data_IF_921958962054
#
_entry.id   IF_921958962054
#
_cell.length_a   1.000
_cell.length_b   1.000
_cell.length_c   1.000
_cell.angle_alpha   90.00
_cell.angle_beta   90.00
_cell.angle_gamma   90.00
#
_symmetry.space_group_name_H-M   'P 1'
#
loop_
_entity.id
_entity.type
_entity.pdbx_description
1 polymer ?
#
# COMPACT_ATOMS: atom_id res chain seq x y z
N UNK A 1 17.30 -7.15 -9.46
CA UNK A 1 16.90 -6.03 -9.26
C UNK A 1 15.55 -5.17 -8.50
N UNK A 2 15.96 -4.22 -8.25
CA UNK A 2 14.53 -3.58 -7.46
C UNK A 2 14.54 -2.05 -8.10
N UNK A 3 13.01 -2.27 -8.21
CA UNK A 3 12.45 -0.94 -9.39
C UNK A 3 12.10 0.32 -8.42
N UNK A 4 12.14 0.12 -6.50
CA UNK A 4 11.08 0.52 -6.13
C UNK A 4 12.40 2.02 -5.26
N UNK A 5 13.21 2.03 -5.43
CA UNK A 5 14.09 2.74 -5.07
C UNK A 5 15.04 3.85 -6.39
N UNK A 6 15.80 4.73 -5.80
CA UNK A 6 16.47 5.75 -6.65
C UNK A 6 17.19 6.50 -5.38
N UNK A 7 18.21 7.58 -6.22
CA UNK A 7 18.49 8.37 -5.00
C UNK A 7 17.88 9.78 -5.62
N UNK A 8 17.68 10.64 -4.05
CA UNK A 8 17.19 12.07 -4.25
C UNK A 8 18.27 12.57 -2.95
N UNK A 9 18.82 13.83 -3.82
CA UNK A 9 19.92 14.59 -3.14
C UNK A 9 20.88 13.94 -3.11
N UNK A 10 21.25 12.85 -3.36
CA UNK A 10 22.29 11.78 -3.24
C UNK A 10 22.30 10.65 -2.24
N UNK A 11 20.89 10.79 -1.80
CA UNK A 11 20.67 9.51 -0.73
C UNK A 11 19.33 9.00 -1.14
N UNK A 12 20.10 7.74 -0.75
CA UNK A 12 18.77 6.80 -1.55
C UNK A 12 17.28 6.68 -0.43
N UNK A 13 16.18 6.30 -1.16
CA UNK A 13 15.32 6.55 -0.91
C UNK A 13 14.37 5.70 -1.67
N UNK A 14 13.19 4.89 -0.95
CA UNK A 14 12.63 3.67 -1.98
C UNK A 14 10.78 4.18 -1.20
N UNK A 15 10.64 3.90 -2.68
CA UNK A 15 8.95 4.24 -2.60
C UNK A 15 7.97 3.28 -1.87
N UNK A 16 8.63 2.17 -1.97
CA UNK A 16 7.84 0.91 -0.93
C UNK A 16 8.18 0.25 0.13
N UNK A 17 7.98 1.62 1.57
CA UNK A 17 8.68 0.97 2.91
C UNK A 17 7.28 0.34 3.51
N UNK A 18 7.42 -1.07 4.33
CA UNK A 18 6.59 -1.07 5.06
C UNK A 18 6.83 -1.38 6.42
N UNK A 19 6.45 -0.60 7.47
CA UNK A 19 6.34 -0.66 8.51
C UNK A 19 4.97 -1.62 8.98
N UNK A 20 5.42 -3.06 10.20
CA UNK A 20 4.35 -3.33 10.40
C UNK A 20 4.91 -3.69 12.37
N UNK A 21 4.05 -2.77 12.98
CA UNK A 21 4.56 -2.94 14.48
C UNK A 21 2.95 -3.67 15.11
N UNK A 22 2.99 -5.15 15.92
CA UNK A 22 1.79 -5.89 16.11
C UNK A 22 2.35 -6.43 17.52
N UNK A 23 2.14 -5.17 19.01
CA UNK A 23 2.28 -5.84 20.40
C UNK A 23 0.91 -6.57 20.19
N UNK A 24 1.13 -8.05 21.22
CA UNK A 24 0.49 -8.78 21.47
C UNK A 24 0.89 -9.01 23.34
N UNK A 25 -0.89 -9.21 23.81
CA UNK A 25 -0.12 -9.72 25.20
C UNK A 25 -0.99 -10.41 25.28
N UNK A 26 -1.02 -11.76 26.52
CA UNK A 26 -1.54 -12.73 26.52
C UNK A 26 -1.84 -12.70 28.51
N UNK A 27 -2.57 -12.76 29.30
CA UNK A 27 -2.75 -12.99 30.54
C UNK A 27 -3.74 -14.07 30.99
N UNK A 28 -3.16 -15.69 31.46
CA UNK A 28 -3.65 -16.44 31.95
C UNK A 28 -3.89 -16.83 33.39
N UNK A 29 -5.04 -16.80 33.69
CA UNK A 29 -5.55 -17.01 35.13
C UNK A 29 -6.32 -18.65 35.22
N UNK A 30 -5.41 -19.65 36.22
CA UNK A 30 -5.58 -20.49 36.58
C UNK A 30 -6.40 -20.87 38.13
N UNK A 31 -7.42 -21.36 37.89
CA UNK A 31 -8.05 -21.27 39.52
C UNK A 31 -8.09 -23.37 39.31
N UNK A 32 -7.39 -23.63 40.65
CA UNK A 32 -8.03 -24.89 41.19
C UNK A 32 -9.04 -24.51 42.20
N UNK A 33 -10.12 -25.35 41.64
CA UNK A 33 -11.49 -25.09 42.70
C UNK A 33 -11.26 -25.89 43.36
N UNK A 34 -10.96 -27.25 43.53
CA UNK A 34 -10.67 -28.62 44.11
C UNK A 34 -9.98 -29.46 43.47
N UNK A 35 -10.03 -30.96 44.17
CA UNK A 35 -9.14 -31.81 43.35
C UNK A 35 -9.23 -32.33 42.13
N UNK A 36 -10.55 -32.07 41.70
CA UNK A 36 -11.05 -32.48 40.63
C UNK A 36 -11.48 -31.86 39.65
N UNK A 37 -11.39 -30.24 40.17
CA UNK A 37 -11.79 -29.28 39.33
C UNK A 37 -11.08 -28.16 39.20
N UNK A 38 -10.65 -27.60 37.61
CA UNK A 38 -9.89 -26.65 37.58
C UNK A 38 -10.37 -25.61 36.74
N UNK A 39 -10.59 -24.34 36.72
CA UNK A 39 -10.80 -23.08 35.91
C UNK A 39 -9.40 -22.67 35.13
N UNK A 40 -9.49 -22.47 33.72
CA UNK A 40 -8.32 -21.44 33.15
C UNK A 40 -9.12 -20.08 32.19
N UNK A 41 -8.95 -19.17 32.58
CA UNK A 41 -9.52 -18.31 31.77
C UNK A 41 -8.00 -17.41 31.58
N UNK A 42 -8.52 -16.99 30.42
CA UNK A 42 -7.17 -16.10 29.51
C UNK A 42 -7.81 -15.69 28.71
N UNK A 43 -7.25 -13.88 28.82
CA UNK A 43 -7.48 -12.75 27.86
C UNK A 43 -6.36 -12.66 27.09
N UNK A 44 -6.77 -12.64 25.71
CA UNK A 44 -5.43 -12.10 24.91
C UNK A 44 -5.89 -10.86 24.13
N UNK A 45 -4.78 -10.09 23.65
CA UNK A 45 -5.06 -8.71 23.20
C UNK A 45 -3.78 -8.52 22.04
N UNK A 46 -4.16 -8.13 20.93
CA UNK A 46 -3.60 -7.57 19.98
C UNK A 46 -3.60 -6.67 19.34
N UNK A 47 -2.77 -5.79 19.04
CA UNK A 47 -2.91 -4.66 18.12
C UNK A 47 -2.08 -4.61 17.23
N UNK A 48 -2.71 -4.22 15.68
CA UNK A 48 -1.68 -4.38 14.94
C UNK A 48 -1.24 -3.13 14.19
N UNK A 49 -0.97 -2.05 13.69
CA UNK A 49 -0.35 -1.05 12.80
C UNK A 49 0.54 -1.19 11.79
N UNK A 50 -0.31 -1.76 10.75
CA UNK A 50 0.65 -2.27 9.33
C UNK A 50 0.36 -0.83 8.77
N UNK A 51 0.97 -0.20 7.85
CA UNK A 51 1.56 0.67 6.92
C UNK A 51 2.34 -0.08 5.71
N UNK A 52 2.03 0.94 4.56
CA UNK A 52 3.13 0.17 3.26
C UNK A 52 2.82 1.29 2.26
N UNK A 53 3.71 1.95 1.94
CA UNK A 53 3.90 3.22 0.83
C UNK A 53 4.04 2.71 -0.56
N UNK A 54 3.71 3.98 -0.84
CA UNK A 54 3.18 3.69 -2.82
C UNK A 54 3.26 4.83 -3.17
N UNK A 55 3.98 4.87 -4.02
CA UNK A 55 4.98 6.01 -5.42
C UNK A 55 3.49 6.15 -6.02
N UNK A 56 2.69 6.83 -6.35
CA UNK A 56 1.56 6.97 -7.37
C UNK A 56 1.41 8.73 -7.91
N UNK A 57 0.89 8.45 -9.23
CA UNK A 57 0.95 9.40 -9.93
C UNK A 57 -0.58 9.94 -10.76
N UNK A 58 -0.84 10.97 -11.19
CA UNK A 58 -1.74 11.60 -11.75
C UNK A 58 -2.08 12.65 -12.79
N UNK A 59 -2.46 12.08 -13.75
CA UNK A 59 -1.93 13.28 -15.19
C UNK A 59 -0.85 13.47 -15.49
N UNK A 60 0.08 12.31 -15.49
CA UNK A 60 1.27 11.85 -15.67
C UNK A 60 1.79 10.74 -16.32
N UNK A 61 3.06 10.57 -16.64
CA UNK A 61 3.84 8.79 -17.20
C UNK A 61 4.02 8.13 -15.48
N UNK A 62 3.77 6.92 -15.77
CA UNK A 62 4.00 6.10 -14.59
C UNK A 62 5.94 6.18 -14.44
N UNK A 63 5.94 6.49 -12.96
CA UNK A 63 7.12 6.82 -12.88
C UNK A 63 7.89 5.43 -12.29
N UNK A 64 7.57 4.21 -12.38
CA UNK A 64 8.07 3.25 -11.58
C UNK A 64 8.93 2.67 -13.30
N UNK A 65 10.37 2.64 -13.40
CA UNK A 65 11.08 2.63 -14.33
C UNK A 65 11.07 0.52 -14.81
N UNK A 66 9.93 0.13 -14.20
CA UNK A 66 9.65 -1.54 -14.96
C UNK A 66 8.22 -1.16 -15.76
N UNK A 67 8.08 -0.14 -15.37
CA UNK A 67 6.42 0.12 -16.06
C UNK A 67 6.34 -0.74 -17.68
N UNK A 68 5.67 -1.47 -17.72
CA UNK A 68 5.29 -2.40 -19.27
C UNK A 68 5.63 -1.47 -20.37
N UNK A 69 5.70 -0.43 -20.25
CA UNK A 69 5.42 0.25 -21.70
C UNK A 69 6.86 0.77 -21.75
N UNK A 70 7.62 0.75 -20.60
CA UNK A 70 9.36 0.97 -20.99
C UNK A 70 10.05 -0.29 -20.78
N UNK A 71 8.99 -1.42 -21.34
CA UNK A 71 10.03 -2.55 -21.56
C UNK A 71 10.45 -3.07 -22.67
N UNK A 72 11.55 -3.55 -23.02
CA UNK A 72 11.67 -4.16 -24.63
C UNK A 72 10.51 -5.10 -24.94
N UNK A 73 9.72 -5.57 -24.18
CA UNK A 73 8.83 -6.48 -24.24
C UNK A 73 7.59 -5.68 -24.77
N UNK A 74 7.42 -4.56 -24.68
CA UNK A 74 6.47 -3.58 -24.91
C UNK A 74 7.19 -3.25 -26.14
N UNK A 75 7.99 -2.76 -26.65
CA UNK A 75 8.40 -2.09 -27.93
C UNK A 75 8.48 -3.13 -29.05
N UNK A 76 8.41 -4.24 -29.04
CA UNK A 76 8.41 -5.79 -29.61
C UNK A 76 7.89 -5.76 -30.99
N UNK A 77 6.03 -5.36 -30.78
CA UNK A 77 5.45 -5.21 -31.89
C UNK A 77 4.81 -4.29 -32.34
N UNK A 78 4.69 -4.36 -33.77
CA UNK A 78 4.47 -3.23 -34.92
C UNK A 78 2.40 -3.21 -34.93
N UNK A 79 1.88 -2.55 -33.86
CA UNK A 79 0.32 -2.78 -33.88
C UNK A 79 -0.08 -3.12 -35.15
N UNK A 80 -0.43 -2.61 -36.36
CA UNK A 80 -0.88 -2.51 -37.41
C UNK A 80 -1.00 -3.76 -38.24
N UNK A 81 -0.14 -4.81 -37.86
CA UNK A 81 0.21 -5.32 -38.18
C UNK A 81 -0.36 -7.03 -37.76
N UNK A 82 -0.51 -7.52 -36.63
CA UNK A 82 -0.92 -8.10 -35.68
C UNK A 82 -2.22 -8.65 -36.25
N UNK A 83 -3.34 -7.69 -36.91
CA UNK A 83 -4.63 -8.18 -37.16
C UNK A 83 -5.01 -8.67 -38.46
N UNK A 84 -3.74 -8.64 -39.20
CA UNK A 84 -2.98 -9.18 -40.68
C UNK A 84 -2.13 -10.66 -40.77
N UNK A 85 -2.17 -10.78 -39.60
CA UNK A 85 -0.74 -12.69 -39.36
C UNK A 85 0.38 -12.30 -39.79
N UNK A 86 0.52 -10.81 -39.93
CA UNK A 86 1.95 -10.79 -40.39
C UNK A 86 2.63 -10.40 -38.82
N UNK A 87 3.82 -10.74 -38.21
CA UNK A 87 4.26 -10.32 -37.45
C UNK A 87 5.40 -9.87 -37.81
N UNK A 88 5.42 -8.43 -37.62
CA UNK A 88 6.34 -7.50 -37.86
C UNK A 88 7.14 -7.15 -36.61
N UNK A 89 8.61 -7.67 -36.56
CA UNK A 89 8.96 -7.09 -34.88
C UNK A 89 9.93 -6.15 -35.40
N UNK A 90 9.47 -4.68 -34.01
CA UNK A 90 10.17 -3.69 -34.11
C UNK A 90 11.26 -3.84 -33.66
N UNK A 91 12.44 -4.63 -34.52
CA UNK A 91 13.70 -5.14 -33.52
C UNK A 91 14.55 -3.88 -33.37
N UNK A 92 14.64 -2.53 -33.56
CA UNK A 92 15.45 -1.55 -33.58
C UNK A 92 14.83 -0.82 -32.20
N UNK A 93 13.71 -1.00 -32.25
CA UNK A 93 12.74 -0.29 -30.90
C UNK A 93 13.20 -1.28 -29.42
N UNK A 94 13.09 -2.94 -29.74
CA UNK A 94 13.58 -2.96 -28.88
C UNK A 94 14.66 -3.39 -28.43
N UNK A 95 15.80 -3.35 -29.59
CA UNK A 95 17.48 -2.80 -29.01
C UNK A 95 17.54 -1.67 -28.23
N UNK A 96 16.63 -0.77 -28.48
CA UNK A 96 16.70 0.63 -27.97
C UNK A 96 16.35 0.72 -26.77
N UNK A 97 15.18 0.02 -26.60
CA UNK A 97 14.98 -0.18 -25.13
C UNK A 97 15.61 -1.18 -24.30
N UNK A 98 16.37 -2.62 -24.85
CA UNK A 98 17.36 -3.27 -24.08
C UNK A 98 18.41 -2.15 -23.79
N UNK A 99 19.18 -1.65 -25.04
CA UNK A 99 20.30 -0.88 -24.63
C UNK A 99 20.18 0.60 -23.55
N UNK A 100 18.95 0.94 -23.59
CA UNK A 100 18.31 2.65 -22.59
C UNK A 100 18.84 1.14 -20.94
N UNK A 101 17.99 -0.07 -20.86
CA UNK A 101 17.94 -0.72 -19.62
C UNK A 101 19.28 -1.15 -19.07
N UNK A 102 20.12 -1.20 -20.20
CA UNK A 102 21.63 -2.01 -19.84
C UNK A 102 22.86 -0.97 -19.78
N UNK A 103 22.21 0.03 -19.99
CA UNK A 103 23.24 1.42 -20.08
C UNK A 103 23.72 2.34 -18.81
N UNK A 104 22.96 2.20 -17.94
CA UNK A 104 22.68 2.80 -16.67
C UNK A 104 21.80 1.90 -15.62
N UNK A 105 22.24 2.13 -14.32
CA UNK A 105 21.76 1.68 -12.76
C UNK A 105 20.73 2.99 -12.96
N UNK A 106 21.15 4.00 -13.28
CA UNK A 106 19.86 4.98 -12.96
C UNK A 106 18.72 4.83 -13.82
N UNK A 107 18.79 4.17 -15.25
CA UNK A 107 17.61 4.14 -15.93
C UNK A 107 16.64 2.61 -15.47
N UNK A 108 17.27 2.37 -14.52
CA UNK A 108 16.39 1.30 -13.53
C UNK A 108 15.78 1.65 -12.29
N UNK A 109 15.96 3.04 -11.47
CA UNK A 109 15.72 3.42 -10.43
C UNK A 109 14.85 4.71 -10.73
N UNK A 110 14.26 5.13 -9.52
CA UNK A 110 12.74 5.97 -9.59
C UNK A 110 14.22 7.52 -9.63
N UNK A 111 13.86 7.91 -10.57
CA UNK A 111 14.36 9.36 -10.44
C UNK A 111 13.85 10.44 -10.22
N UNK A 112 13.86 10.31 -8.39
CA UNK A 112 13.40 11.10 -7.61
C UNK A 112 13.78 12.69 -7.89
N UNK A 113 14.52 13.17 -8.25
CA UNK A 113 14.98 14.93 -8.15
C UNK A 113 14.00 15.26 -9.59
N UNK A 114 13.94 14.26 -10.91
CA UNK A 114 13.06 14.36 -11.83
C UNK A 114 11.48 14.36 -11.49
N UNK A 115 11.22 13.89 -10.43
CA UNK A 115 9.66 13.88 -9.48
C UNK A 115 9.45 14.88 -8.69
N UNK A 116 10.17 15.15 -8.25
CA UNK A 116 10.26 16.90 -7.56
C UNK A 116 10.15 17.80 -8.63
N UNK A 117 11.19 17.94 -9.65
CA UNK A 117 11.43 19.09 -10.27
C UNK A 117 10.21 19.10 -10.94
N UNK A 118 9.11 18.09 -11.47
CA UNK A 118 7.83 18.26 -12.11
C UNK A 118 6.92 18.72 -11.42
N UNK A 119 6.49 18.40 -10.50
CA UNK A 119 5.67 18.66 -9.18
C UNK A 119 5.99 20.06 -9.11
N UNK A 120 7.31 20.48 -8.66
CA UNK A 120 7.62 22.08 -8.41
C UNK A 120 7.39 23.20 -9.60
N UNK A 121 7.43 22.87 -11.07
CA UNK A 121 6.85 23.25 -12.17
C UNK A 121 5.56 23.58 -12.21
N UNK A 122 4.86 21.69 -11.85
CA UNK A 122 3.21 22.26 -11.95
C UNK A 122 2.64 23.08 -10.44
N UNK A 123 3.45 23.23 -9.44
CA UNK A 123 3.15 24.28 -8.66
C UNK A 123 3.18 25.67 -8.69
N UNK A 124 4.17 25.73 -9.63
CA UNK A 124 4.50 27.47 -9.81
C UNK A 124 3.40 27.90 -11.04
N UNK A 125 2.57 26.95 -12.04
CA UNK A 125 1.84 27.34 -12.67
C UNK A 125 0.23 27.02 -12.01
N UNK A 126 0.09 26.62 -10.98
CA UNK A 126 -1.21 26.68 -10.23
C UNK A 126 -1.77 25.37 -10.40
N UNK A 127 -0.99 23.96 -11.17
CA UNK A 127 -1.30 23.43 -11.30
C UNK A 127 -1.30 22.02 -10.24
N UNK A 128 -1.98 20.94 -10.54
CA UNK A 128 -2.13 19.77 -9.41
C UNK A 128 -0.77 18.85 -9.34
N UNK A 129 -0.73 18.77 -8.24
CA UNK A 129 0.58 17.28 -7.95
C UNK A 129 0.73 16.18 -9.35
N UNK A 130 1.84 15.94 -9.86
CA UNK A 130 1.66 14.85 -10.59
C UNK A 130 2.13 13.88 -9.95
N UNK A 131 3.13 13.63 -8.98
CA UNK A 131 3.36 12.32 -8.15
C UNK A 131 3.62 12.58 -6.98
N UNK A 132 3.04 11.50 -6.27
CA UNK A 132 2.85 11.71 -4.80
C UNK A 132 3.35 10.71 -4.29
N UNK A 133 3.56 10.41 -2.84
CA UNK A 133 3.67 9.17 -2.16
C UNK A 133 2.73 9.01 -0.99
N UNK A 134 1.80 7.82 -1.27
CA UNK A 134 0.68 8.00 -0.10
C UNK A 134 1.29 6.42 0.52
N UNK A 135 0.62 6.08 1.84
CA UNK A 135 0.95 5.33 2.67
C UNK A 135 -0.92 4.73 2.67
N UNK A 136 -0.80 2.76 2.64
CA UNK A 136 -1.94 2.45 2.94
C UNK A 136 -1.70 1.74 4.42
N UNK A 137 -2.56 2.06 5.25
CA UNK A 137 -2.68 1.30 6.52
C UNK A 137 -3.84 0.35 6.60
N UNK A 138 -3.54 -0.59 7.55
CA UNK A 138 -4.37 -1.92 7.94
C UNK A 138 -4.08 -1.86 9.13
N UNK A 139 -4.84 -1.30 10.54
CA UNK A 139 -5.22 -1.36 11.78
C UNK A 139 -5.93 -2.37 12.23
N UNK A 140 -5.34 -3.47 13.12
CA UNK A 140 -6.32 -4.51 13.52
C UNK A 140 -5.94 -4.80 14.79
N UNK A 141 -7.32 -4.75 15.73
CA UNK A 141 -7.62 -4.88 17.40
C UNK A 141 -7.98 -6.19 16.78
N UNK A 142 -7.62 -7.48 18.17
CA UNK A 142 -8.03 -8.50 18.10
C UNK A 142 -8.03 -8.57 19.55
N UNK A 143 -9.17 -8.73 20.04
CA UNK A 143 -9.33 -9.10 21.52
C UNK A 143 -9.76 -10.46 22.33
N UNK A 144 -9.59 -11.26 22.32
CA UNK A 144 -10.25 -13.17 22.83
C UNK A 144 -10.01 -12.98 24.74
N UNK A 145 -11.28 -13.11 25.03
CA UNK A 145 -11.62 -13.54 26.23
C UNK A 145 -11.80 -15.23 26.56
N UNK A 146 -11.53 -16.59 26.71
CA UNK A 146 -11.60 -17.98 26.92
C UNK A 146 -11.47 -18.05 28.38
N UNK A 147 -12.21 -19.14 28.52
CA UNK A 147 -12.53 -20.17 29.94
C UNK A 147 -12.71 -21.11 29.55
N UNK A 148 -12.08 -22.01 30.16
CA UNK A 148 -12.16 -24.08 30.53
C UNK A 148 -12.36 -24.45 31.55
N UNK A 149 -13.32 -24.69 31.81
CA UNK A 149 -13.55 -25.57 33.18
C UNK A 149 -13.36 -27.13 32.84
N UNK A 150 -12.23 -27.86 33.38
CA UNK A 150 -12.03 -29.17 33.78
C UNK A 150 -12.62 -29.96 35.07
N UNK A 151 -13.49 -30.85 34.44
CA UNK A 151 -13.75 -31.71 35.90
C UNK A 151 -13.59 -32.94 35.74
N UNK A 152 -13.31 -33.14 36.76
CA UNK A 152 -13.52 -35.42 36.76
C UNK A 152 -15.08 -35.22 37.53
N UNK A 153 -15.19 -36.47 36.73
CA UNK A 153 -16.84 -36.13 37.25
C UNK A 153 -16.63 -37.60 38.16
N UNK A 154 -16.00 -38.83 37.42
CA UNK A 154 -15.74 -39.97 37.86
C UNK A 154 -14.20 -40.39 38.06
N UNK A 155 -14.03 -41.26 38.78
CA UNK A 155 -12.53 -42.13 38.28
C UNK A 155 -12.09 -42.34 37.26
N UNK A 156 -13.55 -42.68 36.35
CA UNK A 156 -12.84 -42.87 34.43
C UNK A 156 -13.52 -41.66 33.86
N UNK A 157 -14.09 -40.91 34.38
CA UNK A 157 -14.92 -39.96 33.14
C UNK A 157 -14.58 -38.63 33.86
N UNK A 158 -14.00 -37.70 32.51
CA UNK A 158 -13.89 -36.25 32.76
C UNK A 158 -14.68 -35.30 31.74
N UNK A 159 -14.96 -34.11 32.23
CA UNK A 159 -15.51 -33.09 31.60
C UNK A 159 -14.74 -32.11 31.26
N UNK A 160 -14.66 -31.44 29.52
CA UNK A 160 -13.40 -30.61 29.30
C UNK A 160 -15.41 -29.40 28.98
N UNK A 161 -15.39 -28.25 29.33
CA UNK A 161 -16.31 -27.04 28.94
C UNK A 161 -15.76 -26.22 29.12
N UNK A 162 -16.14 -24.86 27.83
CA UNK A 162 -15.81 -23.63 28.02
C UNK A 162 -16.27 -22.42 27.29
N UNK A 163 -16.20 -21.47 26.84
CA UNK A 163 -16.55 -20.82 25.90
C UNK A 163 -15.30 -19.66 25.59
N UNK A 164 -15.39 -19.05 24.20
CA UNK A 164 -14.54 -18.41 23.54
C UNK A 164 -15.37 -17.01 23.24
N UNK A 165 -15.06 -15.75 23.72
CA UNK A 165 -15.55 -14.66 22.53
C UNK A 165 -14.42 -13.53 22.41
N UNK A 166 -14.48 -13.72 21.43
CA UNK A 166 -13.49 -12.53 20.15
C UNK A 166 -14.43 -11.33 19.24
N UNK A 167 -13.54 -10.26 20.16
CA UNK A 167 -13.84 -9.06 18.94
C UNK A 167 -12.37 -8.65 18.19
N UNK A 168 -13.31 -8.65 16.85
CA UNK A 168 -12.16 -8.22 15.98
C UNK A 168 -12.34 -7.15 14.82
N UNK A 169 -11.79 -5.82 15.03
CA UNK A 169 -12.00 -4.89 14.22
C UNK A 169 -10.73 -4.52 13.34
N UNK A 170 -10.91 -4.02 12.50
CA UNK A 170 -10.22 -3.51 10.94
C UNK A 170 -10.44 -2.50 10.92
N UNK A 171 -9.50 -1.31 10.29
CA UNK A 171 -9.84 -0.41 10.26
C UNK A 171 -8.85 -0.53 8.63
N UNK A 172 -8.65 0.28 7.37
CA UNK A 172 -8.23 0.30 6.20
C UNK A 172 -8.22 1.50 5.73
N UNK A 173 -7.35 2.26 5.17
CA UNK A 173 -7.74 3.62 5.02
C UNK A 173 -6.28 3.89 4.39
N UNK A 174 -6.17 5.32 3.78
CA UNK A 174 -4.98 5.71 3.07
C UNK A 174 -4.55 6.73 3.64
N UNK A 175 -3.32 7.44 3.72
CA UNK A 175 -2.39 8.47 3.87
C UNK A 175 -1.89 9.07 3.12
N UNK A 176 -1.93 10.48 2.99
CA UNK A 176 -0.68 11.07 1.99
C UNK A 176 0.75 11.37 2.95
N UNK A 177 1.80 10.59 2.48
CA UNK A 177 3.06 10.89 3.09
C UNK A 177 3.98 11.71 2.74
N UNK A 178 4.16 12.10 1.21
CA UNK A 178 4.84 13.42 0.70
C UNK A 178 4.26 13.83 -0.65
N UNK A 179 3.76 14.83 -0.84
CA UNK A 179 3.46 15.45 -2.07
C UNK A 179 4.77 15.57 -2.90
N UNK A 180 5.70 15.42 -3.09
CA UNK A 180 7.13 15.44 -3.46
C UNK A 180 7.31 16.90 -3.96
N UNK A 181 7.12 18.00 -3.14
CA UNK A 181 7.17 19.48 -3.76
C UNK A 181 6.23 19.74 -4.54
N UNK A 182 4.77 19.38 -4.83
CA UNK A 182 3.60 19.57 -4.76
C UNK A 182 2.82 20.29 -3.82
N UNK A 183 1.93 21.18 -4.50
CA UNK A 183 1.04 22.01 -3.33
C UNK A 183 -0.28 21.47 -3.44
N UNK A 184 -1.23 21.52 -4.61
CA UNK A 184 -2.56 20.94 -4.80
C UNK A 184 -2.31 19.48 -5.13
N UNK A 185 -3.59 18.96 -4.30
CA UNK A 185 -3.73 17.56 -4.59
C UNK A 185 -5.48 17.12 -4.59
N UNK A 186 -6.04 16.89 -5.72
CA UNK A 186 -7.38 16.24 -5.84
C UNK A 186 -7.10 14.78 -5.78
N UNK A 187 -7.92 13.44 -4.86
CA UNK A 187 -7.94 12.64 -4.69
C UNK A 187 -9.59 12.29 -6.02
N UNK A 188 -8.57 11.75 -7.08
CA UNK A 188 -9.64 11.58 -8.10
C UNK A 188 -10.53 9.67 -8.40
N UNK A 189 -11.47 9.47 -8.35
CA UNK A 189 -11.72 8.33 -8.29
C UNK A 189 -12.43 8.38 -10.28
N UNK A 190 -11.20 7.27 -10.31
CA UNK A 190 -10.55 7.21 -12.05
C UNK A 190 -12.22 6.31 -12.37
N UNK A 191 -12.81 5.73 -11.91
CA UNK A 191 -13.74 4.64 -12.43
C UNK A 191 -14.97 5.18 -12.58
N UNK A 192 -15.13 6.36 -11.76
CA UNK A 192 -16.25 7.67 -11.95
C UNK A 192 -16.57 8.25 -13.07
N UNK A 193 -15.55 8.61 -13.62
CA UNK A 193 -14.67 9.47 -14.83
C UNK A 193 -15.75 8.92 -15.83
N UNK A 194 -16.78 9.57 -16.28
CA UNK A 194 -16.82 9.25 -17.61
C UNK A 194 -18.94 9.29 -17.49
N UNK A 195 -19.08 8.26 -16.02
CA UNK A 195 -20.28 8.60 -15.55
C UNK A 195 -20.66 9.66 -15.03
N UNK A 196 -19.85 10.41 -14.17
CA UNK A 196 -20.15 11.35 -13.58
C UNK A 196 -19.25 12.91 -14.15
N UNK A 197 -19.16 13.77 -13.78
CA UNK A 197 -18.69 15.35 -14.59
C UNK A 197 -17.35 15.05 -13.04
N UNK A 198 -16.26 15.81 -13.52
CA UNK A 198 -15.32 15.76 -12.72
C UNK A 198 -15.08 16.35 -11.51
N UNK A 199 -15.93 17.29 -11.24
CA UNK A 199 -16.47 17.86 -9.89
C UNK A 199 -17.50 17.40 -9.06
N UNK A 200 -18.14 15.97 -9.54
CA UNK A 200 -18.85 15.46 -9.14
C UNK A 200 -18.20 14.76 -7.51
N UNK A 201 -18.55 14.87 -6.26
CA UNK A 201 -18.44 14.16 -5.24
C UNK A 201 -17.79 13.10 -5.51
N UNK A 202 -18.34 12.20 -6.43
CA UNK A 202 -18.29 10.59 -6.48
C UNK A 202 -16.75 10.32 -7.37
N UNK A 203 -16.71 11.59 -8.11
CA UNK A 203 -15.49 11.71 -8.57
C UNK A 203 -14.38 11.99 -8.09
N UNK A 204 -14.71 13.47 -7.62
CA UNK A 204 -13.43 14.32 -6.69
C UNK A 204 -13.65 13.85 -5.02
N UNK A 205 -12.69 13.33 -4.25
CA UNK A 205 -12.73 13.15 -3.10
C UNK A 205 -12.34 14.27 -2.21
N UNK A 206 -12.61 15.44 -1.96
CA UNK A 206 -12.39 16.51 -1.57
C UNK A 206 -11.61 16.97 -0.48
N UNK A 207 -10.32 15.96 -0.77
CA UNK A 207 -8.92 16.50 0.01
C UNK A 207 -7.90 17.55 -0.91
N UNK A 208 -8.84 18.55 -0.71
CA UNK A 208 -8.49 19.80 -1.48
C UNK A 208 -7.61 20.56 0.06
N UNK A 209 -6.10 20.58 -0.74
CA UNK A 209 -5.49 21.15 0.63
C UNK A 209 -3.79 21.19 -0.16
N UNK A 210 -3.78 22.45 -0.07
CA UNK A 210 -2.47 23.03 -0.71
C UNK A 210 -1.74 22.92 0.13
N UNK A 211 -0.58 22.51 -0.52
CA UNK A 211 1.18 22.59 0.74
C UNK A 211 1.37 21.43 1.14
N UNK A 212 2.24 21.26 2.02
CA UNK A 212 3.11 20.31 2.64
C UNK A 212 2.27 20.35 4.05
N UNK A 213 1.26 20.61 4.07
CA UNK A 213 0.55 20.60 5.53
C UNK A 213 -0.34 19.46 5.35
N UNK A 214 -0.65 18.42 3.91
CA UNK A 214 -1.62 17.50 3.77
C UNK A 214 -0.75 16.17 3.97
N UNK A 215 0.72 15.93 4.63
CA UNK A 215 1.64 14.70 4.85
C UNK A 215 0.68 14.33 6.57
N UNK A 216 0.32 13.00 6.09
CA UNK A 216 -0.45 12.26 7.46
C UNK A 216 -1.89 12.38 7.61
N UNK A 217 -2.70 13.56 6.31
CA UNK A 217 -3.92 14.01 6.28
C UNK A 217 -4.57 12.41 5.42
N UNK A 218 -5.67 11.80 6.07
CA UNK A 218 -6.59 11.06 5.24
C UNK A 218 -7.04 11.20 3.97
N UNK A 219 -6.52 9.78 2.59
CA UNK A 219 -6.57 9.84 1.70
C UNK A 219 -7.93 9.20 0.80
N UNK A 220 -8.12 8.39 1.72
CA UNK A 220 -9.41 7.50 1.19
C UNK A 220 -10.00 6.52 2.91
#
# INVERSE_FOLDING_TARGET
>A
YNPYWGYQNGHKRNSRVVNDFAPSAIATWDWDINDGMKLTTSLFGKYSMYKSTKLNYNNAENPQPDYWKNMPSANYYVWGDFQNGNNIYNWDSWNNAVNYWQASKQNRQIDWDRLYYSNQQAAKNGQETMYYLQAKHNDNLNLVLSSTLNTKLTNKSSLASGFMLGVNQNRHYQTMEDMLGGKIFHNINSYAIGEYSISDPRVQYDLNTAGPNNTGKLVY
#
